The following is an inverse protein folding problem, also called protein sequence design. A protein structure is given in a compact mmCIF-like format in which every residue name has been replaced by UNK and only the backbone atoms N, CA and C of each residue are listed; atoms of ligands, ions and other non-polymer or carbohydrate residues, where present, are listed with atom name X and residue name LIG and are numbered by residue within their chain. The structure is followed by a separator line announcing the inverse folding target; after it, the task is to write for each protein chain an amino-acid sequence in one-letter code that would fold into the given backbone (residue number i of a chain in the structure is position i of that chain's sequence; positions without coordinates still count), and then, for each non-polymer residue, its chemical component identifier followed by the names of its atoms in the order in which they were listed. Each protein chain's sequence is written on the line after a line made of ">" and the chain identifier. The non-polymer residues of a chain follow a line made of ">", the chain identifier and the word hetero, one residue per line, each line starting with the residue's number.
data_IF_990884323370
#
_entry.id   IF_990884323370
#
_cell.length_a   1.000
_cell.length_b   1.000
_cell.length_c   1.000
_cell.angle_alpha   90.00
_cell.angle_beta   90.00
_cell.angle_gamma   90.00
#
_symmetry.space_group_name_H-M   'P 1'
#
loop_
_entity.id
_entity.type
_entity.pdbx_description
1 polymer ?
#
# COMPACT_ATOMS: atom_id res chain seq x y z
N UNK A 1 51.43 -3.37 70.67
CA UNK A 1 50.23 -3.72 70.08
C UNK A 1 50.02 -4.06 69.05
N UNK A 2 49.31 -5.06 68.85
CA UNK A 2 48.91 -5.67 67.28
C UNK A 2 47.45 -5.48 67.00
N UNK A 3 47.29 -4.22 66.44
CA UNK A 3 45.90 -3.87 65.98
C UNK A 3 45.01 -5.38 64.86
N UNK A 4 44.37 -5.89 65.39
CA UNK A 4 43.82 -7.19 64.53
C UNK A 4 42.51 -6.25 64.18
N UNK A 5 42.66 -6.18 63.04
CA UNK A 5 41.71 -5.63 62.26
C UNK A 5 40.74 -6.78 61.34
N UNK A 6 39.54 -7.18 62.17
CA UNK A 6 39.21 -7.72 61.70
C UNK A 6 38.59 -7.86 60.56
N UNK A 7 38.82 -9.23 59.35
CA UNK A 7 39.02 -8.68 57.93
C UNK A 7 37.45 -9.47 57.92
N UNK A 8 36.17 -10.10 58.75
CA UNK A 8 34.89 -10.44 58.62
C UNK A 8 34.26 -9.28 58.49
N UNK A 9 34.50 -8.10 59.77
CA UNK A 9 34.04 -6.57 59.84
C UNK A 9 33.94 -5.58 58.49
N UNK A 10 35.37 -5.98 57.21
CA UNK A 10 35.45 -5.19 56.31
C UNK A 10 34.70 -5.76 55.48
N UNK A 11 34.52 -7.31 55.35
CA UNK A 11 33.29 -8.04 54.31
C UNK A 11 32.27 -7.96 54.76
N UNK A 12 31.35 -7.57 55.74
CA UNK A 12 30.07 -7.42 55.62
C UNK A 12 30.51 -5.51 56.06
N UNK A 13 30.98 -4.82 55.87
CA UNK A 13 30.72 -3.88 55.28
C UNK A 13 30.80 -3.33 53.78
N UNK A 14 31.31 -4.06 53.08
CA UNK A 14 31.44 -3.90 52.07
C UNK A 14 30.24 -4.93 51.05
N UNK A 15 29.63 -6.16 52.01
CA UNK A 15 27.89 -6.20 51.46
C UNK A 15 27.25 -4.95 51.53
N UNK A 16 27.34 -4.51 52.59
CA UNK A 16 26.12 -3.76 53.12
C UNK A 16 26.17 -2.18 52.41
N UNK A 17 27.13 -1.60 51.71
CA UNK A 17 27.42 -0.81 50.42
C UNK A 17 27.51 -1.33 49.25
N UNK A 18 27.20 -2.58 48.53
CA UNK A 18 26.61 -3.04 47.35
C UNK A 18 25.48 -3.30 47.25
N UNK A 19 24.58 -3.33 48.62
CA UNK A 19 22.75 -3.46 48.55
C UNK A 19 22.03 -2.21 48.56
N UNK A 20 23.09 -0.88 48.39
CA UNK A 20 22.29 0.53 48.48
C UNK A 20 22.40 0.76 47.12
N UNK A 21 23.43 0.35 46.39
CA UNK A 21 23.77 0.99 44.75
C UNK A 21 22.63 0.37 43.18
N UNK A 22 21.60 -0.50 44.24
CA UNK A 22 20.43 -1.22 42.66
C UNK A 22 19.65 0.05 42.56
N UNK A 23 19.39 0.93 43.41
CA UNK A 23 18.27 2.15 43.09
C UNK A 23 18.39 3.42 42.95
N UNK A 24 18.85 3.67 42.20
CA UNK A 24 18.95 4.75 41.58
C UNK A 24 19.43 5.59 40.09
N UNK A 25 19.12 4.43 39.05
CA UNK A 25 18.87 4.92 38.10
C UNK A 25 17.78 6.08 37.57
N UNK A 26 18.01 7.41 37.45
CA UNK A 26 16.98 7.61 37.55
C UNK A 26 15.96 7.26 36.25
N UNK A 27 14.42 7.74 36.24
CA UNK A 27 13.57 8.04 35.68
C UNK A 27 13.84 7.98 33.93
N UNK A 28 13.39 7.10 32.95
CA UNK A 28 13.32 7.10 32.17
C UNK A 28 11.58 7.15 31.49
N UNK A 29 10.95 8.05 31.45
CA UNK A 29 8.94 8.32 31.15
C UNK A 29 9.29 7.56 29.84
N UNK A 30 10.39 6.91 29.54
CA UNK A 30 10.35 6.42 28.14
C UNK A 30 9.76 4.78 27.85
N UNK A 31 9.30 3.78 28.56
CA UNK A 31 9.17 2.59 28.53
C UNK A 31 7.89 1.98 29.09
N UNK A 32 7.08 2.92 28.98
CA UNK A 32 5.54 3.12 28.66
C UNK A 32 5.69 2.78 27.04
N UNK A 33 5.00 1.27 26.28
CA UNK A 33 4.42 1.44 25.39
C UNK A 33 4.06 2.21 24.98
N UNK A 34 4.39 2.86 23.50
CA UNK A 34 3.96 4.40 23.34
C UNK A 34 2.50 4.08 22.88
N UNK A 35 1.51 5.25 23.35
CA UNK A 35 -0.19 4.83 23.66
C UNK A 35 -0.58 4.50 22.45
N UNK A 36 -1.24 2.99 22.20
CA UNK A 36 -1.76 2.80 20.97
C UNK A 36 -1.91 4.12 19.79
N UNK A 37 -1.79 4.46 18.65
CA UNK A 37 -2.00 5.18 17.83
C UNK A 37 -3.29 5.26 17.17
N UNK A 38 -4.56 5.77 17.29
CA UNK A 38 -5.71 5.67 16.30
C UNK A 38 -5.39 5.67 15.02
N UNK A 39 -5.07 4.68 14.32
CA UNK A 39 -5.03 4.21 13.46
C UNK A 39 -5.79 4.64 11.87
N UNK A 40 -7.13 5.21 12.73
CA UNK A 40 -8.42 5.54 12.02
C UNK A 40 -7.69 7.36 11.62
N UNK A 41 -7.27 8.14 12.45
CA UNK A 41 -6.30 9.01 12.25
C UNK A 41 -5.10 9.26 11.98
N UNK A 42 -4.05 8.83 12.76
CA UNK A 42 -2.83 9.28 12.25
C UNK A 42 -2.50 7.21 11.74
N UNK A 43 -1.75 7.42 10.52
CA UNK A 43 -1.85 6.26 9.36
C UNK A 43 -0.46 5.94 9.36
N UNK A 44 0.23 6.24 9.92
CA UNK A 44 1.85 5.87 10.07
C UNK A 44 2.37 6.71 8.49
N UNK A 45 1.59 6.99 7.75
CA UNK A 45 2.21 8.27 6.69
C UNK A 45 1.61 8.89 6.51
N UNK A 46 2.09 9.85 4.79
CA UNK A 46 1.74 11.01 4.82
C UNK A 46 0.09 10.73 4.14
N UNK A 47 -0.68 12.18 3.88
CA UNK A 47 -1.67 11.82 2.88
C UNK A 47 -1.02 12.85 1.64
N UNK A 48 -1.57 12.22 0.56
CA UNK A 48 -1.38 12.47 -0.56
C UNK A 48 -2.49 13.68 -0.92
N UNK A 49 -1.20 15.06 -1.74
CA UNK A 49 -2.19 16.07 -1.88
C UNK A 49 -2.30 15.86 -3.21
N UNK A 50 -1.82 15.09 -4.51
CA UNK A 50 -1.66 15.09 -5.54
C UNK A 50 -1.74 13.28 -5.97
N UNK A 51 -2.36 12.67 -6.79
CA UNK A 51 -2.11 11.49 -7.46
C UNK A 51 -1.49 11.81 -8.74
N UNK A 52 -1.01 11.55 -9.72
CA UNK A 52 -0.99 10.89 -10.81
C UNK A 52 -0.89 9.28 -11.32
N UNK A 53 -1.96 9.37 -12.74
CA UNK A 53 -2.08 7.62 -13.33
C UNK A 53 -1.45 8.09 -14.97
N UNK A 54 -0.63 6.72 -15.01
CA UNK A 54 0.42 6.70 -16.25
C UNK A 54 -0.07 5.44 -16.27
N UNK A 55 -1.12 5.90 -17.64
CA UNK A 55 -1.16 4.52 -18.50
C UNK A 55 -0.73 4.10 -19.85
N UNK A 56 -0.08 3.52 -19.93
CA UNK A 56 1.31 2.79 -20.61
C UNK A 56 0.73 1.81 -21.56
N UNK A 57 0.34 1.97 -23.31
CA UNK A 57 -0.37 0.51 -23.95
C UNK A 57 1.32 -0.29 -23.99
N UNK A 58 1.25 -1.23 -23.89
CA UNK A 58 2.48 -2.72 -23.64
C UNK A 58 3.18 -2.67 -24.53
N UNK A 59 2.16 -2.20 -25.91
CA UNK A 59 2.77 -2.57 -27.48
C UNK A 59 3.47 -1.31 -28.18
N UNK A 60 2.10 0.06 -27.94
CA UNK A 60 2.75 0.97 -28.56
C UNK A 60 3.46 1.85 -28.13
N UNK A 61 3.36 1.81 -26.49
CA UNK A 61 4.33 2.42 -25.51
C UNK A 61 3.85 4.12 -25.48
N UNK A 62 2.87 3.89 -26.23
CA UNK A 62 1.78 5.52 -26.22
C UNK A 62 1.46 5.92 -24.61
N UNK A 63 1.25 6.73 -24.06
CA UNK A 63 0.92 7.19 -22.74
C UNK A 63 -0.11 8.00 -22.69
N UNK A 64 -1.16 7.97 -21.55
CA UNK A 64 -2.32 8.74 -21.33
C UNK A 64 -2.11 9.20 -19.71
N UNK A 65 -1.97 10.14 -19.27
CA UNK A 65 -2.16 10.55 -18.15
C UNK A 65 -2.76 11.42 -17.46
N UNK A 66 -3.01 11.09 -16.08
CA UNK A 66 -4.41 11.60 -15.63
C UNK A 66 -3.60 12.27 -14.30
N UNK A 67 -4.29 13.19 -13.33
CA UNK A 67 -3.90 13.57 -12.45
C UNK A 67 -5.36 14.05 -11.41
N UNK A 68 -5.09 13.68 -10.52
CA UNK A 68 -6.31 14.31 -9.30
C UNK A 68 -5.27 14.97 -7.91
N UNK A 69 -6.22 15.57 -7.67
CA UNK A 69 -5.63 16.65 -6.75
C UNK A 69 -6.88 17.00 -5.98
N UNK A 70 -6.20 17.07 -4.48
CA UNK A 70 -6.94 17.28 -3.40
C UNK A 70 -7.68 18.41 -3.08
N UNK A 71 -8.79 18.26 -3.33
CA UNK A 71 -10.25 19.11 -2.97
C UNK A 71 -10.79 18.88 -1.56
N UNK A 72 -11.73 19.88 -1.30
CA UNK A 72 -12.86 19.78 -0.47
C UNK A 72 -13.08 18.54 -0.29
N UNK A 73 -13.59 17.69 -1.24
CA UNK A 73 -14.03 16.19 -1.46
C UNK A 73 -13.46 15.09 -1.56
N UNK A 74 -12.29 15.43 -0.88
CA UNK A 74 -10.92 14.54 -1.30
C UNK A 74 -10.35 14.58 -2.78
N UNK A 75 -9.83 13.55 -3.40
CA UNK A 75 -8.62 13.39 -4.36
C UNK A 75 -9.87 13.36 -5.53
N UNK A 76 -9.93 14.48 -6.53
CA UNK A 76 -10.59 14.57 -7.71
C UNK A 76 -9.63 14.73 -8.66
N UNK A 77 -10.11 13.91 -10.27
CA UNK A 77 -9.05 14.02 -11.30
C UNK A 77 -9.37 15.49 -11.75
N UNK A 78 -8.51 16.25 -12.02
CA UNK A 78 -8.34 17.76 -12.50
C UNK A 78 -8.94 18.04 -14.53
N UNK A 79 -9.08 16.58 -14.73
CA UNK A 79 -9.78 16.47 -16.07
C UNK A 79 -10.62 15.54 -16.54
N UNK A 80 -11.64 15.19 -17.46
CA UNK A 80 -12.16 14.57 -17.86
C UNK A 80 -12.42 13.37 -18.82
N UNK A 81 -11.01 14.11 -19.40
CA UNK A 81 -10.97 13.24 -20.75
C UNK A 81 -10.95 11.59 -20.12
N UNK A 82 -11.54 11.20 -21.07
CA UNK A 82 -11.54 9.51 -20.98
C UNK A 82 -10.05 8.64 -21.69
N UNK A 83 -9.68 7.90 -20.52
CA UNK A 83 -8.70 7.07 -21.37
C UNK A 83 -9.10 5.95 -22.22
N UNK A 84 -8.49 5.85 -23.25
CA UNK A 84 -9.21 5.10 -23.98
C UNK A 84 -7.88 4.28 -24.04
N UNK A 85 -8.99 2.64 -23.99
CA UNK A 85 -8.35 1.39 -23.92
C UNK A 85 -8.60 0.47 -25.07
N UNK A 86 -8.29 -0.25 -25.83
CA UNK A 86 -7.95 -0.80 -27.20
C UNK A 86 -8.72 -2.59 -26.42
N UNK A 87 -9.43 -3.30 -27.12
CA UNK A 87 -10.26 -4.22 -26.90
C UNK A 87 -8.42 -5.65 -27.22
N UNK A 88 -8.69 -6.32 -26.80
CA UNK A 88 -7.22 -6.94 -26.99
C UNK A 88 -5.56 -6.59 -26.58
N UNK A 89 -5.73 -5.41 -25.87
CA UNK A 89 -4.54 -4.62 -25.89
C UNK A 89 -4.04 -4.54 -23.71
N UNK A 90 -2.90 -4.76 -23.89
CA UNK A 90 -2.62 -4.34 -22.63
C UNK A 90 -2.03 -2.76 -22.17
N UNK A 91 -2.07 -2.68 -21.05
CA UNK A 91 -1.88 -1.08 -20.26
C UNK A 91 -1.40 -1.38 -18.89
N UNK A 92 -0.08 -0.91 -18.60
CA UNK A 92 0.49 -0.75 -17.25
C UNK A 92 0.06 0.72 -17.20
N UNK A 93 -0.45 0.36 -16.10
CA UNK A 93 -0.96 1.73 -15.15
C UNK A 93 -0.02 1.82 -13.45
N UNK A 94 1.05 3.21 -13.79
CA UNK A 94 1.63 3.68 -12.74
C UNK A 94 1.11 4.35 -11.56
N UNK A 95 0.89 4.75 -10.83
CA UNK A 95 0.05 5.60 -9.31
C UNK A 95 1.49 6.48 -8.96
N UNK A 96 1.71 7.34 -8.99
CA UNK A 96 2.47 8.13 -8.17
C UNK A 96 1.69 9.23 -7.48
N UNK A 97 1.97 9.09 -5.91
CA UNK A 97 1.24 9.73 -5.13
C UNK A 97 2.73 11.28 -4.30
N UNK A 98 2.14 12.03 -4.32
CA UNK A 98 3.02 13.31 -4.00
C UNK A 98 2.32 13.86 -2.82
N UNK A 99 2.89 14.43 -1.93
CA UNK A 99 2.53 15.85 -0.77
C UNK A 99 3.53 16.81 -0.89
N UNK A 100 2.94 18.11 -1.29
CA UNK A 100 4.03 19.02 -1.37
C UNK A 100 5.12 19.10 -2.17
N UNK A 101 4.90 18.34 -3.57
CA UNK A 101 5.85 18.07 -4.55
C UNK A 101 6.82 16.49 -4.24
N UNK A 102 6.64 16.35 -3.19
CA UNK A 102 7.68 15.46 -2.53
C UNK A 102 6.95 13.84 -2.96
N UNK A 103 7.62 12.74 -3.66
CA UNK A 103 7.09 11.32 -3.55
C UNK A 103 6.81 10.76 -2.72
N UNK A 104 5.33 10.08 -2.39
CA UNK A 104 5.05 9.23 -1.00
C UNK A 104 5.03 7.75 -1.67
N UNK A 105 5.74 7.17 -2.66
CA UNK A 105 4.91 5.64 -3.23
C UNK A 105 6.18 4.81 -2.30
N UNK A 106 7.34 5.42 -1.77
CA UNK A 106 8.11 4.57 -0.62
C UNK A 106 7.36 4.36 0.72
N UNK A 107 6.47 5.07 0.73
CA UNK A 107 6.03 4.81 2.25
C UNK A 107 4.65 4.05 2.24
N UNK A 108 4.46 3.25 1.06
CA UNK A 108 3.50 2.26 1.00
C UNK A 108 4.14 0.70 0.79
N UNK A 109 4.88 1.17 0.80
CA UNK A 109 6.20 -0.28 0.15
C UNK A 109 7.30 -0.72 1.19
N UNK A 110 7.05 0.16 2.22
CA UNK A 110 7.88 -0.14 4.22
C UNK A 110 7.30 -1.71 4.04
N UNK A 111 8.24 -2.00 4.91
CA UNK A 111 7.72 -3.55 5.55
C UNK A 111 6.67 -3.40 6.80
N UNK A 112 6.10 -2.40 7.24
CA UNK A 112 5.09 -2.24 8.16
C UNK A 112 4.41 -1.74 7.30
N UNK A 113 4.04 -0.96 6.12
CA UNK A 113 2.76 -0.58 5.44
C UNK A 113 2.28 -1.45 4.31
N UNK A 114 3.83 -2.04 3.72
CA UNK A 114 3.25 -3.26 2.25
C UNK A 114 2.10 -4.19 2.99
N UNK A 115 1.55 -4.53 4.46
CA UNK A 115 1.09 -5.23 4.56
C UNK A 115 -0.21 -5.25 4.77
N UNK A 116 -0.33 -4.04 4.46
CA UNK A 116 -1.48 -3.20 5.14
C UNK A 116 -2.17 -1.92 3.77
N UNK A 117 -1.82 -1.86 2.96
CA UNK A 117 -1.96 -0.72 2.13
C UNK A 117 -2.32 -1.88 0.39
N UNK A 118 -3.70 -1.56 0.29
CA UNK A 118 -3.91 -2.23 -1.69
C UNK A 118 -4.72 -1.14 -2.81
N UNK A 119 -4.09 -1.31 -3.46
CA UNK A 119 -5.24 -0.33 -4.14
C UNK A 119 -6.21 -1.55 -5.22
N UNK A 120 -7.61 -1.23 -5.74
CA UNK A 120 -8.45 -2.08 -5.82
C UNK A 120 -8.95 -1.09 -6.59
N UNK A 121 -9.20 -1.89 -8.21
CA UNK A 121 -9.93 -1.31 -9.26
C UNK A 121 -11.43 -1.77 -9.51
N UNK A 122 -12.00 -1.04 -9.66
CA UNK A 122 -13.50 -1.26 -10.30
C UNK A 122 -14.09 -0.52 -11.44
N UNK A 123 -14.95 -1.43 -12.42
CA UNK A 123 -15.06 -0.22 -13.44
C UNK A 123 -17.11 0.02 -12.96
N UNK A 124 -17.22 1.37 -13.11
CA UNK A 124 -18.76 1.57 -12.89
C UNK A 124 -19.18 1.80 -13.97
N UNK A 125 -20.45 1.40 -14.60
CA UNK A 125 -21.23 1.84 -15.60
C UNK A 125 -22.48 2.70 -15.32
N UNK A 126 -22.82 3.79 -16.03
CA UNK A 126 -23.61 4.69 -15.96
C UNK A 126 -23.96 5.03 -14.12
N UNK A 127 -22.56 4.95 -13.59
CA UNK A 127 -22.86 5.60 -11.70
C UNK A 127 -22.94 4.06 -10.77
N UNK A 128 -23.24 3.00 -11.50
CA UNK A 128 -23.42 1.28 -11.22
C UNK A 128 -22.08 0.55 -10.96
N UNK A 129 -21.61 -0.10 -9.93
CA UNK A 129 -20.75 -1.34 -9.68
C UNK A 129 -20.87 -2.36 -11.17
N UNK A 130 -19.89 -2.83 -11.88
CA UNK A 130 -20.00 -3.65 -12.47
C UNK A 130 -19.73 -4.98 -11.87
N UNK A 131 -20.07 -5.93 -11.85
CA UNK A 131 -19.93 -6.91 -11.08
C UNK A 131 -19.12 -7.97 -11.22
N UNK A 132 -18.61 -8.91 -9.87
CA UNK A 132 -16.93 -9.08 -10.44
C UNK A 132 -16.95 -10.30 -11.73
N UNK A 133 -17.87 -10.95 -11.98
CA UNK A 133 -18.12 -11.94 -12.96
C UNK A 133 -17.97 -11.56 -14.44
N UNK A 134 -18.09 -9.68 -14.49
CA UNK A 134 -19.12 -9.21 -16.09
C UNK A 134 -17.47 -8.28 -16.06
N UNK A 135 -16.74 -7.79 -14.88
CA UNK A 135 -15.54 -7.52 -14.50
C UNK A 135 -14.79 -8.27 -15.45
N UNK A 136 -14.38 -9.53 -14.99
CA UNK A 136 -13.73 -10.69 -15.33
C UNK A 136 -14.02 -10.55 -16.64
N UNK A 137 -14.96 -10.74 -17.26
CA UNK A 137 -14.90 -10.83 -18.70
C UNK A 137 -15.00 -9.47 -19.94
N UNK A 138 -14.53 -8.38 -19.29
CA UNK A 138 -13.90 -7.35 -19.23
C UNK A 138 -12.46 -6.79 -19.73
N UNK A 139 -12.25 -6.92 -18.56
CA UNK A 139 -10.73 -6.64 -17.90
C UNK A 139 -9.88 -7.93 -17.16
N UNK A 140 -8.77 -8.08 -17.18
CA UNK A 140 -7.87 -7.93 -16.11
C UNK A 140 -6.94 -7.58 -15.43
N UNK A 141 -6.17 -7.28 -14.24
CA UNK A 141 -5.25 -7.10 -14.11
C UNK A 141 -4.19 -7.93 -13.03
N UNK A 142 -2.77 -7.86 -13.21
CA UNK A 142 -1.42 -7.88 -12.64
C UNK A 142 -1.01 -6.96 -11.83
N UNK A 143 -0.48 -7.50 -10.34
CA UNK A 143 0.14 -6.73 -9.88
C UNK A 143 1.47 -6.50 -10.19
N UNK A 144 1.98 -5.37 -10.57
CA UNK A 144 3.54 -5.50 -11.09
C UNK A 144 4.24 -4.70 -10.42
N UNK A 145 4.14 -3.97 -9.15
CA UNK A 145 4.76 -3.66 -8.21
C UNK A 145 6.39 -4.13 -8.32
N UNK A 146 7.49 -3.39 -8.00
CA UNK A 146 8.88 -3.99 -7.86
C UNK A 146 9.59 -3.39 -6.90
N UNK A 147 10.98 -4.07 -7.09
CA UNK A 147 11.90 -3.35 -5.94
C UNK A 147 13.12 -3.37 -7.15
N UNK A 148 13.60 -2.00 -6.49
CA UNK A 148 13.58 -1.31 -5.77
C UNK A 148 11.98 -0.66 -6.53
N UNK A 149 10.89 0.17 -5.63
CA UNK A 149 9.76 0.99 -5.77
C UNK A 149 9.98 1.44 -7.19
N UNK A 150 10.44 2.18 -7.47
CA UNK A 150 10.39 3.34 -8.65
C UNK A 150 11.22 2.76 -9.79
N UNK A 151 11.65 1.58 -9.62
CA UNK A 151 12.16 0.90 -11.04
C UNK A 151 11.42 0.13 -11.74
N UNK A 152 12.17 0.54 -13.04
CA UNK A 152 11.38 -0.25 -14.27
C UNK A 152 11.29 -2.05 -14.51
N UNK A 153 10.41 -2.74 -14.31
CA UNK A 153 10.56 -4.05 -14.74
C UNK A 153 11.38 -4.48 -16.30
N UNK A 154 12.29 -5.18 -16.36
CA UNK A 154 13.41 -5.64 -17.09
C UNK A 154 14.28 -5.14 -17.33
N UNK A 155 14.62 -3.61 -16.35
CA UNK A 155 15.57 -2.78 -16.15
C UNK A 155 16.96 -3.60 -15.26
N UNK A 156 18.11 -3.50 -15.51
CA UNK A 156 19.11 -4.28 -14.37
C UNK A 156 19.14 -3.48 -12.91
N UNK A 157 18.71 -5.09 -12.19
CA UNK A 157 18.69 -4.50 -10.71
C UNK A 157 16.90 -4.50 -10.34
N UNK A 158 16.15 -4.15 -10.93
CA UNK A 158 15.00 -4.23 -11.01
C UNK A 158 14.17 -5.86 -11.13
N UNK A 159 13.23 -6.35 -9.90
CA UNK A 159 12.54 -6.97 -9.54
C UNK A 159 11.19 -7.03 -9.56
N UNK A 160 10.02 -7.83 -9.78
CA UNK A 160 8.74 -7.98 -9.06
C UNK A 160 9.02 -7.94 -7.24
N UNK A 161 8.35 -7.26 -7.00
CA UNK A 161 8.11 -6.69 -5.51
C UNK A 161 7.38 -8.22 -4.94
N UNK A 162 8.36 -9.05 -4.05
CA UNK A 162 7.66 -10.06 -3.22
C UNK A 162 7.41 -9.78 -2.20
N UNK A 163 5.76 -9.95 -2.05
CA UNK A 163 5.64 -10.33 -0.26
C UNK A 163 6.30 -11.16 0.93
N UNK A 164 7.26 -10.35 0.99
CA UNK A 164 8.13 -10.72 2.07
C UNK A 164 7.83 -11.08 3.41
N UNK A 165 7.00 -9.75 3.75
CA UNK A 165 6.28 -9.69 5.18
C UNK A 165 4.97 -11.05 5.22
N UNK A 166 5.08 -11.81 4.37
CA UNK A 166 4.18 -12.91 4.39
C UNK A 166 4.91 -14.38 4.69
N UNK A 167 4.84 -14.80 5.45
CA UNK A 167 5.78 -16.11 6.62
C UNK A 167 5.05 -17.20 5.16
N UNK A 168 3.78 -17.03 4.82
CA UNK A 168 3.60 -18.32 4.84
C UNK A 168 4.19 -18.26 2.95
N UNK A 169 4.31 -17.58 2.31
CA UNK A 169 4.25 -17.28 0.57
C UNK A 169 5.14 -16.35 0.44
N UNK A 170 6.32 -16.13 1.27
CA UNK A 170 6.99 -14.80 0.69
C UNK A 170 7.44 -14.76 -0.51
N UNK A 171 7.52 -15.38 -1.80
CA UNK A 171 8.05 -15.24 -2.79
C UNK A 171 6.92 -14.96 -3.80
N UNK A 172 5.78 -14.93 -3.74
CA UNK A 172 4.55 -14.00 -4.03
C UNK A 172 4.58 -13.04 -4.49
N UNK A 173 3.63 -12.59 -5.65
CA UNK A 173 3.72 -10.82 -5.76
C UNK A 173 2.93 -9.95 -4.82
N UNK A 174 3.34 -9.12 -4.30
CA UNK A 174 2.96 -8.20 -3.17
C UNK A 174 1.74 -7.16 -4.01
N UNK A 175 0.58 -7.63 -3.33
CA UNK A 175 -0.36 -6.52 -4.34
C UNK A 175 -0.27 -5.25 -3.71
N UNK A 176 0.40 -4.46 -3.63
CA UNK A 176 0.34 -3.05 -2.95
C UNK A 176 -0.68 -2.14 -4.15
N UNK A 177 0.21 -2.36 -5.75
CA UNK A 177 -0.62 -2.17 -6.63
C UNK A 177 -0.24 -0.42 -7.24
N UNK A 178 0.43 0.05 -6.79
CA UNK A 178 1.21 1.13 -7.26
C UNK A 178 1.90 1.13 -8.78
N UNK A 179 1.83 -0.32 -9.63
CA UNK A 179 2.13 -0.24 -10.31
C UNK A 179 1.30 -1.78 -10.97
N UNK A 180 1.02 -2.04 -12.49
CA UNK A 180 0.53 -3.63 -12.91
C UNK A 180 -0.38 -2.87 -14.11
N UNK A 181 -0.70 -4.27 -14.35
CA UNK A 181 -0.98 -4.17 -16.31
C UNK A 181 -2.53 -4.85 -16.63
N UNK A 182 -3.12 -3.99 -16.74
CA UNK A 182 -4.52 -4.16 -17.66
C UNK A 182 -4.63 -4.87 -18.67
N UNK A 183 -5.45 -6.17 -18.45
CA UNK A 183 -5.54 -6.89 -19.89
C UNK A 183 -6.70 -6.70 -20.54
N UNK A 184 -7.23 -5.80 -21.98
CA UNK A 184 -8.53 -5.24 -21.97
C UNK A 184 -9.17 -7.09 -22.94
N UNK A 185 -10.25 -7.55 -22.61
CA UNK A 185 -10.32 -8.28 -23.65
C UNK A 185 -11.29 -7.86 -24.30
N UNK A 186 -11.25 -8.85 -25.49
CA UNK A 186 -11.79 -9.33 -26.81
C UNK A 186 -13.28 -9.54 -26.49
N UNK A 187 -14.11 -8.15 -26.22
CA UNK A 187 -15.79 -8.72 -26.18
C UNK A 187 -16.91 -8.79 -27.33
N UNK A 188 -16.37 -8.07 -28.11
CA UNK A 188 -17.15 -7.91 -29.52
C UNK A 188 -18.65 -7.09 -29.14
N UNK A 189 -18.48 -5.77 -27.96
CA UNK A 189 -19.84 -5.10 -27.99
C UNK A 189 -19.34 -3.99 -28.22
N UNK A 190 -18.47 -3.59 -29.02
CA UNK A 190 -18.66 -2.36 -29.57
C UNK A 190 -17.92 -1.39 -28.44
N UNK A 191 -17.53 0.03 -28.96
CA UNK A 191 -17.09 1.31 -27.98
C UNK A 191 -17.95 1.19 -26.42
N UNK A 192 -17.25 0.91 -25.68
CA UNK A 192 -18.52 0.74 -24.05
C UNK A 192 -17.43 1.97 -23.34
N UNK A 193 -18.45 2.95 -22.42
CA UNK A 193 -17.68 4.03 -21.71
C UNK A 193 -18.05 3.57 -19.98
N UNK A 194 -16.70 3.77 -19.21
CA UNK A 194 -17.17 3.05 -18.07
C UNK A 194 -16.59 4.39 -17.08
N UNK A 195 -16.37 4.07 -15.65
CA UNK A 195 -15.55 5.36 -14.46
C UNK A 195 -14.68 4.36 -14.29
N UNK A 196 -13.59 3.74 -14.23
CA UNK A 196 -12.46 3.16 -13.02
C UNK A 196 -12.72 3.74 -11.92
N UNK A 197 -13.10 3.20 -10.85
CA UNK A 197 -12.75 3.58 -9.89
C UNK A 197 -11.76 2.71 -9.10
N UNK A 198 -10.75 3.57 -8.73
CA UNK A 198 -9.67 3.22 -7.97
C UNK A 198 -9.52 3.59 -6.41
N UNK A 199 -9.25 2.48 -5.48
CA UNK A 199 -9.47 2.72 -4.31
C UNK A 199 -7.95 2.33 -3.58
N UNK A 200 -7.38 3.10 -2.82
CA UNK A 200 -6.21 2.71 -1.66
C UNK A 200 -6.82 2.70 -0.41
N UNK A 201 -7.30 1.05 -0.42
CA UNK A 201 -7.24 0.48 0.77
C UNK A 201 -6.05 0.56 2.29
N UNK A 202 -6.54 0.87 3.14
CA UNK A 202 -5.26 0.84 4.39
C UNK A 202 -6.29 -0.32 5.40
N UNK A 203 -5.63 -1.27 5.68
CA UNK A 203 -6.11 -2.22 6.52
C UNK A 203 -5.95 -1.86 8.15
N UNK A 204 -6.82 -1.61 8.63
CA UNK A 204 -6.31 -1.29 10.27
C UNK A 204 -5.40 -2.72 11.08
N UNK A 205 -5.27 -4.11 10.43
CA UNK A 205 -4.62 -5.11 10.64
C UNK A 205 -4.49 -5.68 9.53
N UNK A 206 -2.86 -6.58 9.35
CA UNK A 206 -2.62 -7.17 8.02
C UNK A 206 -3.56 -7.98 7.29
N UNK A 207 -4.43 -7.22 6.34
CA UNK A 207 -5.75 -8.03 6.12
C UNK A 207 -5.50 -8.08 4.01
N UNK A 208 -4.65 -8.14 3.38
CA UNK A 208 -4.67 -8.44 2.29
C UNK A 208 -4.53 -9.53 1.90
N UNK A 209 -5.04 -10.92 2.89
CA UNK A 209 -4.71 -12.00 2.15
C UNK A 209 -6.18 -12.60 2.53
N UNK A 210 -6.70 -13.50 1.83
CA UNK A 210 -7.92 -14.21 2.13
C UNK A 210 -7.77 -15.14 3.25
N UNK A 211 -8.17 -14.76 4.52
CA UNK A 211 -7.62 -16.03 5.84
C UNK A 211 -7.59 -17.49 5.24
N UNK A 212 -8.48 -18.22 4.58
CA UNK A 212 -8.53 -19.42 3.74
C UNK A 212 -7.83 -19.98 2.96
N UNK A 213 -7.18 -19.24 2.08
CA UNK A 213 -6.47 -19.53 0.95
C UNK A 213 -4.95 -18.80 0.83
N UNK A 214 -5.20 -17.74 1.94
CA UNK A 214 -3.28 -17.29 1.80
C UNK A 214 -3.35 -16.93 0.51
N UNK A 215 -4.43 -16.61 -0.34
CA UNK A 215 -4.42 -15.76 -1.69
C UNK A 215 -4.23 -13.55 -1.82
N UNK A 216 -4.00 -13.42 -2.44
CA UNK A 216 -3.76 -11.82 -2.37
C UNK A 216 -5.63 -12.06 -2.30
N UNK A 217 -6.25 -10.65 -1.95
CA UNK A 217 -7.02 -10.41 -2.20
C UNK A 217 -7.26 -9.98 -4.11
N UNK A 218 -8.67 -10.64 -4.39
CA UNK A 218 -8.38 -9.74 -5.99
C UNK A 218 -8.85 -8.38 -5.79
N UNK A 219 -8.30 -8.23 -6.74
CA UNK A 219 -8.12 -6.89 -7.07
C UNK A 219 -9.74 -5.97 -7.83
N UNK A 220 -10.87 -6.32 -8.21
CA UNK A 220 -11.78 -5.71 -7.92
C UNK A 220 -12.82 -6.59 -7.03
N UNK A 221 -12.41 -6.99 -6.30
CA UNK A 221 -13.10 -7.10 -4.96
C UNK A 221 -12.41 -6.62 -3.50
N UNK A 222 -13.30 -5.13 -3.51
CA UNK A 222 -13.16 -4.67 -1.93
C UNK A 222 -14.32 -5.26 -0.78
N UNK A 223 -14.20 -6.26 -0.12
CA UNK A 223 -14.87 -6.50 0.75
C UNK A 223 -15.18 -5.74 1.58
N UNK A 224 -16.05 -5.18 2.16
CA UNK A 224 -16.59 -4.22 2.94
C UNK A 224 -16.41 -4.73 4.53
N UNK A 225 -15.07 -5.05 4.79
CA UNK A 225 -15.13 -5.42 6.50
C UNK A 225 -14.65 -3.86 7.31
N UNK A 226 -15.33 -4.76 8.48
CA UNK A 226 -15.41 -2.91 9.02
C UNK A 226 -13.83 -2.40 9.36
N UNK A 227 -13.03 -2.55 8.84
CA UNK A 227 -11.48 -2.80 9.64
C UNK A 227 -10.82 -2.28 8.45
N UNK A 228 -11.07 -1.29 7.64
CA UNK A 228 -10.48 -0.58 6.59
C UNK A 228 -10.74 0.74 6.63
N UNK A 229 -9.68 1.87 6.96
CA UNK A 229 -10.10 2.91 5.83
C UNK A 229 -9.57 3.26 4.37
N UNK A 230 -9.81 4.23 3.69
CA UNK A 230 -9.91 4.29 2.44
C UNK A 230 -8.41 5.58 2.39
N UNK A 231 -7.38 5.79 1.91
CA UNK A 231 -6.54 6.79 1.95
C UNK A 231 -6.70 7.33 0.56
N UNK A 232 -7.45 6.79 -0.85
CA UNK A 232 -7.83 7.42 -1.39
C UNK A 232 -8.94 6.42 -2.57
N UNK A 233 -10.05 7.48 -2.81
CA UNK A 233 -10.90 6.81 -3.72
C UNK A 233 -10.77 7.85 -4.67
N UNK A 234 -11.16 7.39 -5.86
CA UNK A 234 -11.11 8.17 -7.38
C UNK A 234 -11.12 7.70 -8.46
N UNK A 235 -12.44 8.83 -9.70
CA UNK A 235 -13.20 7.73 -10.84
C UNK A 235 -12.26 8.65 -11.95
N UNK A 236 -11.91 7.71 -12.72
CA UNK A 236 -11.23 8.08 -13.98
C UNK A 236 -12.39 7.94 -14.83
N UNK A 237 -12.83 8.65 -15.82
CA UNK A 237 -13.31 8.09 -17.47
C UNK A 237 -11.95 7.17 -17.98
N UNK A 238 -13.14 5.63 -18.66
CA UNK A 238 -12.62 5.42 -19.21
C UNK A 238 -13.18 4.85 -20.20
N UNK A 239 -12.59 4.71 -21.61
CA UNK A 239 -13.38 4.24 -22.74
C UNK A 239 -12.91 2.81 -23.30
N UNK A 240 -13.95 1.65 -23.40
CA UNK A 240 -12.80 0.24 -24.16
C UNK A 240 -13.67 0.79 -25.42
N UNK A 241 -12.63 0.25 -26.80
CA UNK A 241 -12.62 0.93 -28.16
C UNK A 241 -12.32 -0.50 -28.80
N UNK A 242 -12.76 -0.90 -29.88
CA UNK A 242 -12.46 -2.10 -30.48
C UNK A 242 -11.15 -1.55 -31.53
#
# INVERSE_FOLDING_TARGET
>A
MKNKFSLNKILTMLMLFLAVFSISSCSRDSDSPQAPTDETKDRGHEMPDRVEFIFKNTTTSQEQRRAALMTQDGLKFDNTAAVEWKEGDSYLLEIVYYNNGRRLNSEFVSQEMAPIHQHFFQLNKNGKQVEEAEMDRLVSYEYQDTDPENGVLGESGVSLRRRSWDTQNPTEVDPVGLKGVFTIKTTGLGTQSFDLRVRLAHFLVKNKLEPKTGRARKYNALHYSGSFVLDADMKVPVKIVQ
#
